data_IF_032123575808
#
_entry.id   IF_032123575808
#
_cell.length_a   1.000
_cell.length_b   1.000
_cell.length_c   1.000
_cell.angle_alpha   90.00
_cell.angle_beta   90.00
_cell.angle_gamma   90.00
#
_symmetry.space_group_name_H-M   'P 1'
#
loop_
_entity.id
_entity.type
_entity.pdbx_description
1 polymer ?
#
# COMPACT_ATOMS: atom_id res chain seq x y z
N UNK A 1 8.82 35.91 6.95
CA UNK A 1 8.96 36.20 5.88
C UNK A 1 8.17 36.65 5.00
N UNK A 2 8.53 37.48 4.16
CA UNK A 2 7.40 38.23 2.89
C UNK A 2 6.57 37.45 2.35
N UNK A 3 5.59 37.94 2.14
CA UNK A 3 4.54 37.44 1.20
C UNK A 3 5.27 36.81 -0.54
N UNK A 4 6.25 37.71 -0.92
CA UNK A 4 7.69 37.63 -2.27
C UNK A 4 7.45 36.38 -2.10
N UNK A 5 8.31 36.21 -1.17
CA UNK A 5 9.44 34.93 -1.03
C UNK A 5 8.71 33.85 -1.06
N UNK A 6 7.25 33.33 0.00
CA UNK A 6 6.51 32.64 -0.51
C UNK A 6 6.12 32.20 -1.51
N UNK A 7 5.81 32.91 -2.92
CA UNK A 7 5.11 33.25 -3.60
C UNK A 7 5.85 32.25 -4.85
N UNK A 8 7.20 32.20 -4.63
CA UNK A 8 8.67 31.87 -5.10
C UNK A 8 8.90 30.57 -5.03
N UNK A 9 8.27 30.25 -3.83
CA UNK A 9 8.63 28.34 -3.20
C UNK A 9 7.48 27.70 -3.17
N UNK A 10 6.12 28.19 -3.63
CA UNK A 10 5.17 27.68 -4.17
C UNK A 10 4.99 27.37 -5.59
N UNK A 11 5.56 28.49 -6.15
CA UNK A 11 5.61 27.75 -7.88
C UNK A 11 5.84 26.99 -8.27
N UNK A 12 5.35 26.04 -9.40
CA UNK A 12 6.34 25.34 -10.67
C UNK A 12 7.42 26.15 -11.47
N UNK A 13 8.35 25.72 -11.65
CA UNK A 13 9.44 25.80 -12.59
C UNK A 13 8.49 25.96 -14.21
N UNK A 14 8.90 26.82 -14.52
CA UNK A 14 8.90 26.91 -16.49
C UNK A 14 8.58 25.51 -16.97
N UNK A 15 9.79 24.66 -16.48
CA UNK A 15 9.88 22.97 -17.24
C UNK A 15 8.98 22.13 -16.21
N UNK A 16 8.79 22.62 -15.18
CA UNK A 16 7.76 22.02 -14.69
C UNK A 16 6.00 22.17 -14.85
N UNK A 17 5.79 23.26 -15.52
CA UNK A 17 5.01 23.99 -15.56
C UNK A 17 4.13 23.07 -16.94
N UNK A 18 5.66 23.35 -18.51
CA UNK A 18 5.16 22.82 -19.63
C UNK A 18 4.94 21.22 -19.61
N UNK A 19 6.09 20.72 -18.35
CA UNK A 19 6.19 19.10 -18.71
C UNK A 19 4.88 18.67 -17.83
N UNK A 20 4.33 18.79 -17.29
CA UNK A 20 3.01 18.56 -16.23
C UNK A 20 2.07 19.07 -17.15
N UNK A 21 1.40 20.00 -17.80
CA UNK A 21 1.01 20.84 -18.98
C UNK A 21 1.45 19.67 -20.41
N UNK A 22 2.14 19.27 -20.59
CA UNK A 22 2.13 18.52 -21.66
C UNK A 22 1.58 16.92 -21.32
N UNK A 23 2.11 16.55 -20.03
CA UNK A 23 1.68 15.09 -20.23
C UNK A 23 -0.29 15.43 -19.44
N UNK A 24 -0.56 16.34 -19.29
CA UNK A 24 -1.73 16.52 -19.00
C UNK A 24 -2.96 16.46 -20.04
N UNK A 25 -2.36 17.22 -21.17
CA UNK A 25 -2.71 17.91 -22.56
C UNK A 25 -2.97 16.26 -23.14
N UNK A 26 -2.09 15.46 -22.89
CA UNK A 26 -1.92 14.38 -23.71
C UNK A 26 -2.70 13.21 -22.86
N UNK A 27 -2.60 13.07 -21.84
CA UNK A 27 -3.29 12.44 -20.63
C UNK A 27 -5.32 12.35 -21.03
N UNK A 28 -5.35 13.79 -20.90
CA UNK A 28 -6.82 14.39 -21.75
C UNK A 28 -7.38 13.69 -22.86
N UNK A 29 -5.97 14.04 -23.99
CA UNK A 29 -6.51 13.47 -25.14
C UNK A 29 -6.61 11.81 -25.43
N UNK A 30 -6.02 11.23 -24.86
CA UNK A 30 -6.12 9.74 -24.90
C UNK A 30 -7.80 9.47 -24.06
N UNK A 31 -7.53 10.15 -22.98
CA UNK A 31 -9.21 10.02 -21.84
C UNK A 31 -10.27 10.22 -22.74
N UNK A 32 -9.97 11.30 -24.36
CA UNK A 32 -11.65 11.65 -24.53
C UNK A 32 -11.48 10.63 -25.69
N UNK A 33 -10.31 9.93 -26.71
CA UNK A 33 -10.54 9.39 -27.59
C UNK A 33 -11.41 7.34 -26.56
N UNK A 34 -11.02 7.77 -25.84
CA UNK A 34 -11.61 6.22 -25.01
C UNK A 34 -13.46 6.28 -25.29
N UNK A 35 -13.72 7.69 -25.23
CA UNK A 35 -15.54 7.81 -25.73
C UNK A 35 -15.63 6.99 -27.27
N UNK A 36 -14.88 7.43 -28.00
CA UNK A 36 -15.28 6.76 -29.69
C UNK A 36 -15.08 5.50 -29.76
N UNK A 37 -14.55 4.58 -28.67
CA UNK A 37 -14.87 3.39 -28.42
C UNK A 37 -15.78 2.57 -27.67
N UNK A 38 -15.38 1.41 -27.21
CA UNK A 38 -16.05 0.23 -25.77
C UNK A 38 -15.98 1.05 -24.49
N UNK A 39 -15.29 2.33 -24.61
CA UNK A 39 -15.46 2.69 -23.18
C UNK A 39 -13.58 2.35 -22.66
N UNK A 40 -12.81 1.31 -23.10
CA UNK A 40 -11.71 1.06 -22.49
C UNK A 40 -11.41 1.20 -21.15
N UNK A 41 -11.72 0.79 -20.15
CA UNK A 41 -11.57 1.24 -18.58
C UNK A 41 -10.13 1.30 -18.39
N UNK A 42 -9.54 0.42 -18.58
CA UNK A 42 -7.87 0.03 -18.58
C UNK A 42 -7.12 1.55 -19.25
N UNK A 43 -7.57 1.62 -20.56
CA UNK A 43 -7.03 2.67 -21.03
C UNK A 43 -7.34 4.09 -20.45
N UNK A 44 -8.78 4.54 -20.17
CA UNK A 44 -8.91 5.68 -19.49
C UNK A 44 -8.31 5.36 -17.85
N UNK A 45 -8.44 4.36 -17.20
CA UNK A 45 -7.72 4.36 -15.68
C UNK A 45 -6.00 5.05 -16.01
N UNK A 46 -5.57 4.45 -16.89
CA UNK A 46 -4.23 5.14 -17.13
C UNK A 46 -4.14 6.44 -17.26
N UNK A 47 -4.91 7.00 -18.64
CA UNK A 47 -5.08 8.56 -18.96
C UNK A 47 -5.37 9.19 -17.07
N UNK A 48 -6.20 8.59 -16.88
CA UNK A 48 -6.59 9.24 -15.53
C UNK A 48 -4.98 9.17 -14.36
N UNK A 49 -4.41 8.06 -14.35
CA UNK A 49 -3.52 8.13 -13.91
C UNK A 49 -2.25 9.26 -13.89
N UNK A 50 -2.23 9.34 -15.09
CA UNK A 50 -1.09 10.18 -15.58
C UNK A 50 -1.95 11.73 -15.20
N UNK A 51 -2.98 11.67 -15.37
CA UNK A 51 -3.45 13.24 -14.89
C UNK A 51 -3.41 13.35 -13.20
N UNK A 52 -3.40 11.99 -12.54
CA UNK A 52 -3.42 11.58 -11.38
C UNK A 52 -1.93 12.24 -10.63
N UNK A 53 -1.33 11.97 -11.18
CA UNK A 53 0.07 12.20 -11.03
C UNK A 53 0.58 13.98 -11.40
N UNK A 54 -0.16 14.37 -12.27
CA UNK A 54 -0.01 15.91 -12.74
C UNK A 54 -0.23 16.90 -11.58
N UNK A 55 -1.49 16.29 -11.32
CA UNK A 55 -2.46 17.17 -10.16
C UNK A 55 -1.49 17.01 -8.83
N UNK A 56 -1.17 16.01 -8.86
CA UNK A 56 -0.75 15.67 -7.50
C UNK A 56 0.95 16.13 -7.17
N UNK A 57 1.28 16.27 -7.87
CA UNK A 57 2.66 17.13 -8.16
C UNK A 57 2.49 18.65 -8.12
N UNK A 58 1.82 19.10 -8.30
CA UNK A 58 1.36 20.61 -8.72
C UNK A 58 0.66 20.95 -7.30
N UNK A 59 -0.37 19.96 -6.87
CA UNK A 59 -1.01 20.21 -5.31
C UNK A 59 0.00 20.31 -4.38
N UNK A 60 1.44 19.87 -4.36
CA UNK A 60 1.92 19.14 -3.42
C UNK A 60 3.03 20.51 -3.13
N UNK A 61 3.41 21.10 -4.55
CA UNK A 61 3.93 22.01 -4.45
C UNK A 61 3.30 23.76 -3.79
N UNK A 62 1.74 23.57 -4.51
CA UNK A 62 1.36 24.69 -3.87
C UNK A 62 1.19 24.66 -2.55
N UNK A 63 0.32 23.41 -1.76
CA UNK A 63 0.32 22.97 -0.67
C UNK A 63 1.04 22.78 0.27
N UNK A 64 2.36 22.81 0.20
CA UNK A 64 3.63 22.43 1.06
C UNK A 64 3.46 23.61 2.18
N UNK A 65 3.76 24.40 1.68
CA UNK A 65 3.74 26.40 2.33
C UNK A 65 2.79 26.94 3.24
N UNK A 66 1.29 26.17 2.74
CA UNK A 66 0.12 26.24 3.46
C UNK A 66 0.17 25.50 4.88
N UNK A 67 0.72 24.01 4.33
CA UNK A 67 0.32 23.01 4.96
C UNK A 67 1.28 23.81 6.85
N UNK A 68 2.85 23.75 6.05
CA UNK A 68 3.60 23.99 6.83
C UNK A 68 3.60 25.24 8.09
N UNK A 69 2.67 26.39 7.25
CA UNK A 69 1.91 27.97 8.10
C UNK A 69 0.77 27.08 8.75
N UNK A 70 -0.17 26.27 8.82
CA UNK A 70 -0.75 25.54 9.32
C UNK A 70 -0.83 24.44 10.56
N UNK A 71 0.80 25.11 10.59
CA UNK A 71 1.63 23.99 12.03
C UNK A 71 1.81 22.52 11.66
N UNK A 72 1.24 22.18 9.93
CA UNK A 72 1.91 20.79 10.07
C UNK A 72 3.18 20.91 9.10
N UNK A 73 3.71 20.28 10.26
CA UNK A 73 5.68 20.55 9.95
C UNK A 73 6.59 19.69 10.99
N UNK A 74 7.31 18.66 10.57
CA UNK A 74 7.99 17.78 11.32
C UNK A 74 9.34 18.53 10.82
N UNK A 75 10.25 17.94 11.77
CA UNK A 75 11.90 17.72 11.66
C UNK A 75 12.25 17.27 10.80
N UNK A 76 13.32 17.38 10.03
CA UNK A 76 13.97 15.95 9.84
C UNK A 76 15.72 15.66 10.17
N UNK A 77 15.02 14.84 11.43
CA UNK A 77 16.40 13.99 12.45
C UNK A 77 17.22 13.57 11.86
N UNK A 78 17.31 13.55 10.66
CA UNK A 78 18.19 12.65 9.67
C UNK A 78 19.55 14.01 9.08
N UNK A 79 19.28 15.04 9.48
CA UNK A 79 20.35 15.92 8.70
C UNK A 79 20.86 17.09 9.51
N UNK A 80 21.98 17.59 9.74
CA UNK A 80 22.57 18.59 10.29
C UNK A 80 21.79 19.46 10.62
N UNK A 81 21.13 20.51 10.03
CA UNK A 81 20.53 21.46 10.12
C UNK A 81 19.00 21.48 10.22
N UNK A 82 18.31 20.35 11.07
CA UNK A 82 17.14 19.87 10.89
C UNK A 82 16.20 20.36 10.52
N UNK A 83 16.14 21.07 9.16
CA UNK A 83 15.06 21.62 8.60
C UNK A 83 13.74 21.09 8.75
N UNK A 84 12.99 22.12 9.18
CA UNK A 84 10.90 21.82 8.79
C UNK A 84 10.50 21.99 7.74
N UNK A 85 10.14 20.68 7.38
CA UNK A 85 9.32 20.32 6.36
C UNK A 85 8.20 20.03 6.57
N UNK A 86 6.90 20.64 5.54
CA UNK A 86 5.77 19.93 5.45
C UNK A 86 5.41 19.09 5.43
N UNK A 87 4.45 18.71 6.61
CA UNK A 87 4.04 17.12 6.92
C UNK A 87 2.10 16.95 6.07
N UNK A 88 2.10 15.37 6.54
CA UNK A 88 0.47 15.14 6.07
C UNK A 88 0.33 15.75 4.44
N UNK A 89 1.45 15.42 3.43
CA UNK A 89 1.40 15.65 1.95
C UNK A 89 0.78 13.94 1.83
N UNK A 90 0.86 13.02 2.13
CA UNK A 90 -0.13 12.28 1.86
C UNK A 90 -1.89 11.82 2.18
N UNK A 91 -2.23 13.49 2.73
CA UNK A 91 -3.58 13.45 2.67
C UNK A 91 -3.60 14.60 1.31
N UNK A 92 -2.69 15.52 0.59
CA UNK A 92 -3.27 15.97 -0.93
C UNK A 92 -3.36 14.58 -1.78
N UNK A 93 -2.57 13.56 -1.50
CA UNK A 93 -2.06 12.56 -2.38
C UNK A 93 -4.07 11.78 -2.09
N UNK A 94 -4.06 11.62 -1.21
CA UNK A 94 -4.86 10.40 -1.20
C UNK A 94 -6.31 11.22 -1.32
N UNK A 95 -6.70 12.99 -1.16
CA UNK A 95 -7.52 13.69 -1.51
C UNK A 95 -7.69 13.64 -3.57
N UNK A 96 -6.09 13.62 -3.73
CA UNK A 96 -6.09 13.29 -5.40
C UNK A 96 -6.58 12.54 -6.09
N UNK A 97 -6.37 11.18 -4.98
CA UNK A 97 -6.56 9.79 -5.91
C UNK A 97 -8.31 9.58 -5.91
N UNK A 98 -8.67 10.13 -4.50
CA UNK A 98 -10.36 9.48 -4.44
C UNK A 98 -10.92 10.68 -5.26
N UNK A 99 -10.72 11.47 -5.72
CA UNK A 99 -11.60 11.98 -6.88
C UNK A 99 -11.48 11.66 -8.29
N UNK A 100 -9.81 10.97 -8.55
CA UNK A 100 -9.62 10.76 -9.93
C UNK A 100 -10.48 9.24 -9.80
N UNK A 101 -10.67 8.48 -8.59
CA UNK A 101 -11.40 6.95 -8.51
C UNK A 101 -12.92 7.05 -8.67
N UNK A 102 -13.46 8.49 -8.46
CA UNK A 102 -14.49 9.11 -8.01
C UNK A 102 -14.93 9.12 -10.21
N UNK A 103 -14.58 9.94 -10.34
CA UNK A 103 -14.06 10.29 -11.72
C UNK A 103 -14.06 8.97 -12.95
N UNK A 104 -13.42 8.19 -12.39
CA UNK A 104 -13.36 6.68 -13.07
C UNK A 104 -14.76 5.92 -13.26
N UNK A 105 -15.61 5.68 -12.04
CA UNK A 105 -16.37 4.63 -11.96
C UNK A 105 -17.04 4.78 -12.73
N UNK A 106 -17.75 5.76 -13.88
CA UNK A 106 -18.75 5.65 -14.89
C UNK A 106 -17.91 4.42 -16.42
N UNK A 107 -16.59 4.52 -16.40
CA UNK A 107 -15.93 3.77 -17.07
C UNK A 107 -16.14 2.66 -17.21
N UNK A 108 -15.55 1.67 -16.16
CA UNK A 108 -15.63 0.48 -16.29
C UNK A 108 -17.42 0.02 -16.49
N UNK A 109 -18.43 0.95 -16.89
CA UNK A 109 -19.61 0.85 -16.34
C UNK A 109 -20.34 1.04 -18.11
N UNK A 110 -19.61 1.82 -18.64
CA UNK A 110 -20.04 2.64 -20.09
C UNK A 110 -21.09 2.02 -20.66
N UNK A 111 -20.62 0.51 -20.95
CA UNK A 111 -21.37 -0.19 -22.00
C UNK A 111 -22.92 -0.42 -21.23
N UNK A 112 -22.98 -0.83 -19.67
CA UNK A 112 -24.00 -1.07 -19.08
C UNK A 112 -25.35 0.73 -18.75
N UNK A 113 -24.38 1.69 -19.04
CA UNK A 113 -24.77 2.97 -18.85
C UNK A 113 -25.38 3.32 -20.20
N UNK A 114 -24.50 3.02 -21.31
CA UNK A 114 -25.20 3.22 -22.62
C UNK A 114 -26.70 2.46 -22.96
N UNK A 115 -26.45 0.92 -23.02
CA UNK A 115 -27.47 0.16 -22.85
C UNK A 115 -28.69 0.14 -22.05
N UNK A 116 -28.77 0.96 -21.27
CA UNK A 116 -29.84 1.54 -20.15
C UNK A 116 -30.41 2.51 -20.35
N UNK A 117 -29.65 3.16 -21.03
CA UNK A 117 -30.08 4.99 -21.61
C UNK A 117 -30.55 5.11 -22.94
N UNK A 118 -29.55 4.16 -24.32
CA UNK A 118 -30.23 4.31 -24.93
C UNK A 118 -31.13 3.53 -25.84
N UNK A 119 -31.70 2.33 -24.93
CA UNK A 119 -33.11 1.96 -24.83
C UNK A 119 -34.46 2.98 -25.11
N UNK A 120 -34.08 4.03 -25.14
CA UNK A 120 -35.11 4.68 -25.29
C UNK A 120 -35.54 5.83 -27.07
N UNK A 121 -33.96 5.13 -27.77
CA UNK A 121 -34.10 6.02 -28.89
C UNK A 121 -32.74 5.75 -30.39
N UNK A 122 -32.11 4.90 -29.85
CA UNK A 122 -30.99 4.89 -30.87
C UNK A 122 -30.44 3.30 -31.28
N UNK A 123 -30.64 2.47 -32.43
CA UNK A 123 -30.66 1.49 -33.15
C UNK A 123 -28.95 0.99 -33.31
N UNK A 124 -28.16 1.63 -33.36
CA UNK A 124 -26.82 1.78 -34.10
C UNK A 124 -25.76 0.04 -33.17
N UNK A 125 -26.59 -0.50 -31.92
CA UNK A 125 -25.51 -0.97 -31.23
C UNK A 125 -26.22 -2.34 -31.22
N UNK A 126 -25.84 -3.19 -32.80
CA UNK A 126 -26.53 -4.79 -33.42
C UNK A 126 -25.66 -5.36 -32.37
N UNK A 127 -25.44 -6.22 -31.25
CA UNK A 127 -25.25 -7.21 -30.64
C UNK A 127 -25.56 -8.66 -31.70
N UNK A 128 -24.63 -9.28 -31.98
CA UNK A 128 -25.18 -10.52 -32.33
C UNK A 128 -25.51 -11.50 -31.08
N UNK A 129 -26.48 -11.15 -30.85
CA UNK A 129 -27.43 -11.84 -30.05
C UNK A 129 -27.38 -13.55 -30.53
N UNK A 130 -26.90 -14.65 -29.44
CA UNK A 130 -27.30 -15.88 -30.19
C UNK A 130 -28.59 -15.91 -29.47
N UNK A 131 -29.74 -16.44 -30.77
CA UNK A 131 -30.35 -16.95 -30.54
C UNK A 131 -31.37 -17.54 -29.18
N UNK A 132 -31.50 -17.66 -28.14
CA UNK A 132 -32.72 -18.03 -27.36
C UNK A 132 -33.90 -17.79 -27.33
N UNK A 133 -35.01 -18.00 -27.65
CA UNK A 133 -36.09 -17.90 -27.87
C UNK A 133 -37.37 -17.77 -26.78
N UNK A 134 -36.88 -16.10 -25.84
CA UNK A 134 -38.09 -15.84 -25.27
C UNK A 134 -37.91 -14.62 -24.70
N UNK A 135 -39.09 -13.83 -24.96
CA UNK A 135 -39.33 -12.09 -24.13
C UNK A 135 -37.53 -11.07 -24.51
N UNK A 136 -38.43 -9.90 -24.48
CA UNK A 136 -37.77 -8.52 -24.49
C UNK A 136 -36.34 -9.00 -23.40
N UNK A 137 -35.02 -9.02 -23.18
CA UNK A 137 -34.51 -9.00 -22.31
C UNK A 137 -33.90 -7.60 -21.68
N UNK A 138 -34.10 -6.99 -21.03
CA UNK A 138 -33.82 -5.87 -20.30
C UNK A 138 -32.55 -6.32 -19.82
N UNK A 139 -31.50 -5.38 -20.31
CA UNK A 139 -30.36 -5.38 -19.85
C UNK A 139 -30.38 -4.75 -18.47
N UNK A 140 -29.82 -5.60 -17.56
CA UNK A 140 -29.83 -4.93 -16.02
C UNK A 140 -28.50 -5.12 -15.65
N UNK A 141 -28.41 -3.73 -15.03
CA UNK A 141 -27.23 -3.04 -14.41
C UNK A 141 -26.40 -3.93 -13.46
N UNK A 142 -24.82 -3.96 -13.78
CA UNK A 142 -24.00 -4.75 -12.66
C UNK A 142 -24.39 -4.31 -11.62
N UNK A 143 -25.13 -4.20 -10.20
CA UNK A 143 -25.26 -3.30 -9.40
C UNK A 143 -24.06 -4.02 -8.24
N UNK A 144 -23.70 -5.17 -7.96
CA UNK A 144 -23.00 -5.83 -7.44
C UNK A 144 -21.92 -5.44 -7.44
N UNK A 145 -20.71 -5.29 -8.85
CA UNK A 145 -19.89 -4.67 -9.20
C UNK A 145 -19.69 -3.45 -8.88
N UNK A 146 -20.82 -2.96 -9.21
CA UNK A 146 -20.94 -1.04 -8.78
C UNK A 146 -21.02 -1.11 -7.15
N UNK A 147 -21.20 -1.67 -6.72
CA UNK A 147 -21.11 -1.86 -4.98
C UNK A 147 -19.85 -2.01 -4.52
N UNK A 148 -18.85 -3.33 -4.99
CA UNK A 148 -17.38 -3.30 -4.97
C UNK A 148 -16.79 -1.97 -5.48
N UNK A 149 -16.60 -1.48 -6.40
CA UNK A 149 -15.92 -0.23 -6.36
C UNK A 149 -16.26 0.60 -5.18
N UNK A 150 -17.84 1.17 -4.77
CA UNK A 150 -18.46 2.18 -4.05
C UNK A 150 -17.76 1.97 -2.62
N UNK A 151 -17.65 0.56 -2.38
CA UNK A 151 -17.35 0.12 -1.07
C UNK A 151 -16.39 -0.04 -0.71
N UNK A 152 -15.34 -0.07 -1.83
CA UNK A 152 -13.94 0.09 -1.93
C UNK A 152 -13.77 2.02 -1.64
N UNK A 153 -13.85 2.98 -2.34
CA UNK A 153 -14.20 3.79 -2.10
C UNK A 153 -14.74 4.62 -0.80
N UNK A 154 -15.28 4.20 -0.26
CA UNK A 154 -16.12 4.36 1.02
C UNK A 154 -15.37 4.11 2.08
N UNK A 155 -14.80 2.66 1.74
CA UNK A 155 -13.16 2.69 2.92
C UNK A 155 -12.13 3.24 2.70
N UNK A 156 -11.52 3.70 1.39
CA UNK A 156 -10.52 4.48 1.50
C UNK A 156 -11.29 5.89 1.93
N UNK A 157 -12.05 6.32 1.72
CA UNK A 157 -12.44 7.75 2.10
C UNK A 157 -12.49 7.87 3.88
N UNK A 158 -13.16 6.53 4.06
CA UNK A 158 -13.28 6.48 5.86
C UNK A 158 -11.64 6.68 6.07
N UNK A 159 -10.81 5.90 6.03
CA UNK A 159 -9.21 5.70 6.48
C UNK A 159 -8.40 6.87 5.90
N UNK A 160 -8.48 7.40 4.74
CA UNK A 160 -7.97 9.05 4.69
C UNK A 160 -8.32 10.29 5.76
N UNK A 161 -9.32 9.84 6.29
CA UNK A 161 -10.19 11.22 6.82
C UNK A 161 -9.88 10.36 8.49
N UNK A 162 -9.72 9.51 8.52
CA UNK A 162 -9.03 8.85 10.15
C UNK A 162 -7.90 8.75 9.90
N UNK A 163 -7.30 9.20 9.05
CA UNK A 163 -5.67 9.15 8.92
C UNK A 163 -4.85 10.99 8.95
N UNK A 164 -5.70 11.57 8.57
CA UNK A 164 -5.72 12.92 8.30
C UNK A 164 -5.74 13.05 10.25
N UNK A 165 -7.06 13.09 10.48
CA UNK A 165 -7.61 13.30 12.39
C UNK A 165 -6.33 12.73 12.73
N UNK A 166 -5.44 11.75 12.62
CA UNK A 166 -4.40 11.09 13.21
C UNK A 166 -3.11 12.22 12.99
N UNK A 167 -2.47 12.26 12.07
CA UNK A 167 -1.99 13.55 11.78
C UNK A 167 -2.45 14.62 12.90
N UNK A 168 -3.35 14.87 12.73
CA UNK A 168 -3.98 16.22 13.59
C UNK A 168 -3.83 16.05 15.06
N UNK A 169 -4.48 14.83 15.70
CA UNK A 169 -4.76 14.98 16.84
C UNK A 169 -3.44 13.87 17.55
N UNK A 170 -2.89 13.42 17.34
CA UNK A 170 -1.69 12.59 17.69
C UNK A 170 -2.29 11.59 18.28
N UNK A 171 -3.42 10.75 18.07
CA UNK A 171 -4.00 9.89 18.81
C UNK A 171 -3.32 8.57 19.17
N UNK A 172 -3.69 8.56 20.97
CA UNK A 172 -3.18 7.53 21.65
C UNK A 172 -2.74 5.66 20.85
N UNK A 173 -1.64 5.39 20.86
CA UNK A 173 -1.56 4.20 19.96
C UNK A 173 -2.74 3.27 20.08
N UNK A 174 -3.25 3.09 21.25
CA UNK A 174 -4.40 2.10 21.54
C UNK A 174 -5.39 2.22 20.45
N UNK A 175 -5.66 3.23 20.20
CA UNK A 175 -6.98 3.43 19.60
C UNK A 175 -6.37 3.53 17.49
N UNK A 176 -5.19 3.62 17.56
CA UNK A 176 -4.33 3.68 16.09
C UNK A 176 -4.75 2.25 15.62
N UNK A 177 -4.44 1.12 16.65
CA UNK A 177 -4.76 -0.28 15.93
C UNK A 177 -6.36 -0.31 15.25
N UNK A 178 -7.46 0.33 15.88
CA UNK A 178 -8.71 0.25 15.62
C UNK A 178 -9.09 0.65 14.03
N UNK A 179 -8.38 2.21 14.45
CA UNK A 179 -8.70 2.63 12.94
C UNK A 179 -9.13 1.82 11.76
N UNK A 180 -8.18 0.92 11.14
CA UNK A 180 -8.30 0.73 9.81
C UNK A 180 -9.14 -0.54 9.92
N UNK A 181 -9.52 -1.32 11.19
CA UNK A 181 -10.35 -2.35 11.41
C UNK A 181 -11.86 -1.66 10.75
N UNK A 182 -11.91 -0.44 11.71
CA UNK A 182 -13.33 0.29 11.26
C UNK A 182 -13.93 0.39 10.03
N UNK A 183 -12.85 0.83 9.58
CA UNK A 183 -12.42 1.86 7.74
C UNK A 183 -12.78 0.62 7.12
N UNK A 184 -12.31 -0.87 7.26
CA UNK A 184 -12.71 -2.07 6.35
C UNK A 184 -14.34 -2.40 6.46
N UNK A 185 -15.21 -1.85 7.25
CA UNK A 185 -16.47 -2.78 7.47
C UNK A 185 -17.25 -2.37 5.69
N UNK A 186 -16.95 -1.38 5.27
CA UNK A 186 -17.70 -1.41 3.91
C UNK A 186 -17.50 -2.53 3.31
N UNK A 187 -15.88 -3.16 2.82
CA UNK A 187 -15.59 -3.71 2.16
C UNK A 187 -15.85 -5.25 2.50
N UNK A 188 -15.65 -5.11 4.23
CA UNK A 188 -16.33 -6.65 4.52
C UNK A 188 -18.04 -7.00 3.94
N UNK A 189 -19.16 -5.65 4.48
CA UNK A 189 -19.87 -5.71 4.12
C UNK A 189 -20.34 -6.60 2.75
N UNK A 190 -19.75 -5.43 1.92
CA UNK A 190 -19.74 -6.18 0.32
C UNK A 190 -19.52 -7.61 0.01
N UNK A 191 -18.54 -7.67 0.68
CA UNK A 191 -17.57 -9.60 0.93
C UNK A 191 -18.83 -10.45 1.35
N UNK A 192 -19.77 -9.83 2.02
CA UNK A 192 -20.60 -11.28 2.82
C UNK A 192 -21.50 -11.22 2.10
N UNK A 193 -22.67 -9.62 1.37
CA UNK A 193 -23.68 -10.03 0.29
C UNK A 193 -22.92 -10.56 -0.74
N UNK A 194 -22.05 -10.06 -1.72
CA UNK A 194 -21.72 -10.47 -3.35
C UNK A 194 -21.31 -11.71 -3.34
N UNK A 195 -20.02 -12.10 -2.44
CA UNK A 195 -19.35 -12.91 -2.31
C UNK A 195 -19.82 -14.37 -1.39
N UNK A 196 -19.61 -13.95 -0.51
CA UNK A 196 -20.04 -15.00 1.19
C UNK A 196 -18.86 -16.10 1.34
N UNK A 197 -17.97 -16.49 0.37
CA UNK A 197 -17.01 -17.39 0.65
C UNK A 197 -15.94 -17.59 1.54
N UNK A 198 -16.56 -18.15 2.75
CA UNK A 198 -15.38 -18.46 4.16
C UNK A 198 -14.48 -19.74 3.77
N UNK A 199 -14.61 -20.37 2.93
CA UNK A 199 -14.08 -21.86 2.80
C UNK A 199 -12.59 -21.13 1.96
N UNK A 200 -11.56 -21.91 2.61
CA UNK A 200 -9.88 -21.68 2.50
C UNK A 200 -9.41 -23.08 1.95
N UNK A 201 -8.57 -23.00 0.68
CA UNK A 201 -7.90 -24.32 0.47
C UNK A 201 -7.02 -24.87 1.24
N UNK A 202 -6.76 -25.62 1.88
CA UNK A 202 -5.86 -26.58 2.79
C UNK A 202 -4.39 -26.63 1.83
N UNK A 203 -3.07 -26.13 2.14
CA UNK A 203 -2.41 -27.09 1.64
C UNK A 203 -2.16 -28.65 2.06
N UNK A 204 -1.60 -29.03 0.73
CA UNK A 204 -1.37 -30.71 1.02
C UNK A 204 -0.96 -31.83 2.18
N UNK A 205 -0.30 -31.46 2.42
CA UNK A 205 0.34 -32.01 4.25
C UNK A 205 -0.90 -31.56 5.56
N UNK A 206 -1.25 -30.72 5.03
CA UNK A 206 -2.48 -30.81 6.06
C UNK A 206 -4.01 -31.19 5.83
N UNK A 207 -3.90 -31.57 4.56
CA UNK A 207 -5.17 -31.93 3.99
C UNK A 207 -5.79 -33.59 4.84
N UNK A 208 -5.04 -34.08 4.70
CA UNK A 208 -5.18 -35.46 5.62
C UNK A 208 -6.13 -35.14 7.14
N UNK A 209 -5.86 -34.02 7.81
CA UNK A 209 -6.50 -33.41 8.86
C UNK A 209 -7.38 -32.74 8.97
N UNK A 210 -7.67 -31.63 7.94
CA UNK A 210 -8.96 -30.72 7.36
C UNK A 210 -9.67 -31.02 6.70
N UNK A 211 -9.21 -31.56 5.59
CA UNK A 211 -9.91 -31.73 4.36
C UNK A 211 -9.19 -30.71 3.47
N UNK A 212 -9.91 -30.49 2.32
CA UNK A 212 -9.38 -30.12 0.94
C UNK A 212 -9.86 -28.52 1.27
N UNK A 213 -10.82 -28.24 1.28
CA UNK A 213 -11.97 -27.13 1.48
C UNK A 213 -11.89 -26.92 3.10
N UNK A 214 -11.78 -25.91 4.06
CA UNK A 214 -12.08 -25.71 5.39
C UNK A 214 -12.53 -24.55 4.95
N UNK A 215 -13.63 -24.41 6.14
CA UNK A 215 -14.66 -23.46 6.07
C UNK A 215 -14.33 -23.17 7.04
N UNK A 216 -13.76 -21.38 7.27
CA UNK A 216 -13.82 -20.73 8.24
C UNK A 216 -15.14 -19.58 8.86
N UNK A 217 -15.93 -19.72 8.54
CA UNK A 217 -17.35 -19.14 9.11
C UNK A 217 -16.64 -17.38 8.87
N UNK A 218 -17.47 -17.62 10.17
CA UNK A 218 -16.65 -15.93 10.84
C UNK A 218 -15.33 -15.20 11.37
N UNK A 219 -14.60 -16.59 11.17
CA UNK A 219 -12.78 -16.55 11.80
C UNK A 219 -12.41 -15.85 10.39
N UNK A 220 -13.07 -16.04 9.22
CA UNK A 220 -12.47 -15.52 7.81
C UNK A 220 -13.06 -13.85 7.58
N UNK A 221 -14.03 -13.50 8.50
CA UNK A 221 -14.13 -12.05 8.35
C UNK A 221 -13.14 -11.36 8.86
N UNK A 222 -13.03 -11.80 10.49
CA UNK A 222 -11.82 -11.63 11.57
C UNK A 222 -10.60 -11.99 10.29
N UNK A 223 -10.23 -12.34 9.96
CA UNK A 223 -8.65 -12.84 9.29
C UNK A 223 -8.85 -11.43 8.18
N UNK A 224 -9.83 -11.12 7.07
CA UNK A 224 -9.93 -9.79 6.60
C UNK A 224 -9.76 -8.69 6.73
N UNK A 225 -10.34 -8.48 8.21
CA UNK A 225 -9.95 -7.61 9.39
C UNK A 225 -8.98 -7.20 9.70
N UNK A 226 -8.28 -8.55 10.05
CA UNK A 226 -6.98 -8.10 10.47
C UNK A 226 -6.25 -8.14 9.02
N UNK A 227 -6.34 -8.73 8.17
CA UNK A 227 -5.35 -8.16 6.94
C UNK A 227 -5.60 -6.14 6.62
N UNK A 228 -6.81 -5.51 6.85
CA UNK A 228 -7.17 -4.55 6.96
C UNK A 228 -6.41 -3.33 7.99
N UNK A 229 -6.59 -4.18 9.21
CA UNK A 229 -5.66 -3.79 10.27
C UNK A 229 -3.87 -3.39 9.67
N UNK A 230 -3.07 -4.84 9.48
CA UNK A 230 -2.05 -5.07 9.15
C UNK A 230 -1.53 -4.45 8.49
N UNK A 231 -2.12 -4.26 6.97
CA UNK A 231 -1.49 -3.64 6.09
C UNK A 231 -0.62 -2.05 6.50
N UNK A 232 -2.13 -0.91 6.55
CA UNK A 232 -1.85 0.16 6.83
C UNK A 232 -0.91 0.28 8.28
N UNK A 233 -0.47 -0.66 9.35
CA UNK A 233 0.10 -0.33 10.36
C UNK A 233 1.72 -0.88 9.84
N UNK A 234 1.51 -1.67 9.22
CA UNK A 234 2.94 -2.39 8.72
C UNK A 234 3.49 -1.32 7.79
N UNK A 235 3.05 -0.46 7.25
CA UNK A 235 3.92 0.03 6.45
C UNK A 235 4.35 1.62 7.60
N UNK A 236 3.47 2.15 8.24
CA UNK A 236 3.74 3.29 9.31
C UNK A 236 4.79 2.30 10.00
N UNK A 237 5.02 1.56 10.75
CA UNK A 237 5.79 0.81 11.33
C UNK A 237 7.54 0.72 10.76
N UNK A 238 7.60 0.84 9.10
CA UNK A 238 8.50 0.89 8.71
C UNK A 238 8.94 2.46 7.56
N UNK A 239 9.21 2.82 8.84
CA UNK A 239 9.19 4.57 8.01
C UNK A 239 9.96 5.11 9.28
N UNK A 240 10.81 6.42 8.77
CA UNK A 240 11.67 7.81 9.47
C UNK A 240 12.78 7.70 8.73
N UNK A 241 13.04 7.13 7.58
CA UNK A 241 13.77 7.59 6.64
C UNK A 241 13.51 8.78 5.32
N UNK A 242 13.83 9.39 4.96
CA UNK A 242 13.21 9.89 3.52
C UNK A 242 13.39 8.88 2.31
N UNK A 243 11.86 8.86 1.89
CA UNK A 243 11.58 8.27 0.97
C UNK A 243 10.79 6.38 0.93
N UNK A 244 11.59 6.29 1.90
CA UNK A 244 11.42 4.76 2.64
C UNK A 244 9.45 4.31 2.39
N UNK A 245 8.87 5.29 3.37
CA UNK A 245 7.46 4.79 3.07
C UNK A 245 6.33 4.84 1.99
N UNK A 246 7.09 5.80 0.93
CA UNK A 246 6.16 5.74 -0.13
C UNK A 246 7.42 4.85 -1.28
N UNK A 247 8.30 4.74 -1.27
CA UNK A 247 8.96 3.67 -1.96
C UNK A 247 8.82 2.50 -1.76
N UNK A 248 8.53 1.73 -0.35
CA UNK A 248 8.35 0.08 -0.32
C UNK A 248 7.05 0.36 -1.00
N UNK A 249 5.95 1.12 -0.75
CA UNK A 249 4.74 0.88 -1.13
C UNK A 249 4.19 1.32 -2.79
N UNK A 250 5.49 2.03 -3.55
CA UNK A 250 5.08 2.02 -5.09
C UNK A 250 5.78 0.68 -5.60
N UNK A 251 6.66 0.07 -5.09
CA UNK A 251 7.58 -1.43 -5.24
C UNK A 251 6.44 -2.72 -4.58
N UNK A 252 5.85 -2.63 -3.73
CA UNK A 252 4.42 -3.53 -3.75
C UNK A 252 3.64 -3.08 -4.86
N UNK A 253 2.92 -2.31 -5.31
CA UNK A 253 2.02 -1.86 -6.20
C UNK A 253 2.63 -2.23 -7.19
N UNK A 254 4.06 -2.11 -7.93
CA UNK A 254 4.50 -2.60 -9.21
C UNK A 254 4.20 -4.05 -9.16
N UNK A 255 4.98 -4.51 -8.44
CA UNK A 255 4.21 -6.10 -8.33
C UNK A 255 2.75 -6.57 -8.31
N UNK A 256 2.37 -5.74 -8.13
CA UNK A 256 0.56 -6.32 -7.62
C UNK A 256 -0.09 -6.26 -9.34
N UNK A 257 0.35 -4.94 -9.31
CA UNK A 257 0.34 -4.97 -10.84
C UNK A 257 0.98 -5.80 -11.99
N UNK A 258 2.00 -6.28 -11.62
CA UNK A 258 2.50 -7.51 -12.60
C UNK A 258 2.03 -8.22 -11.74
N UNK A 259 1.59 -8.79 -11.11
CA UNK A 259 0.66 -10.16 -10.94
C UNK A 259 -0.38 -9.58 -11.55
N UNK A 260 -1.17 -8.79 -11.45
CA UNK A 260 -2.74 -8.63 -12.16
C UNK A 260 -2.25 -8.55 -13.74
N UNK A 261 -1.53 -8.11 -14.24
CA UNK A 261 -1.51 -7.96 -15.99
C UNK A 261 -0.72 -9.66 -16.00
N UNK A 262 -0.06 -10.35 -15.68
CA UNK A 262 0.06 -12.04 -15.90
C UNK A 262 -1.21 -12.87 -15.70
N UNK A 263 -2.45 -12.22 -15.04
CA UNK A 263 -3.48 -12.87 -15.39
C UNK A 263 -4.20 -12.48 -16.59
N UNK A 264 -4.00 -11.15 -16.77
CA UNK A 264 -4.96 -10.89 -18.27
C UNK A 264 -3.74 -11.15 -19.72
N UNK A 265 -2.57 -11.99 -19.15
CA UNK A 265 -2.43 -12.53 -20.46
C UNK A 265 -2.76 -13.98 -20.78
N UNK A 266 -3.54 -14.85 -19.49
CA UNK A 266 -3.92 -15.59 -20.05
C UNK A 266 -5.06 -16.01 -20.75
N UNK A 267 -5.44 -17.18 -21.09
CA UNK A 267 -6.05 -17.47 -22.30
C UNK A 267 -7.86 -17.36 -21.73
N UNK A 268 -8.03 -16.03 -22.53
CA UNK A 268 -9.23 -15.55 -21.90
C UNK A 268 -10.53 -16.62 -22.56
N UNK A 269 -11.31 -17.16 -21.30
CA UNK A 269 -12.20 -16.47 -19.95
C UNK A 269 -11.35 -17.12 -19.25
N UNK A 270 -10.58 -15.82 -18.37
CA UNK A 270 -10.09 -16.80 -16.81
C UNK A 270 -10.98 -16.12 -15.75
N UNK A 271 -11.40 -17.20 -15.15
CA UNK A 271 -12.62 -16.57 -13.64
C UNK A 271 -11.58 -15.45 -12.94
N UNK A 272 -10.51 -15.47 -12.82
CA UNK A 272 -9.67 -13.96 -12.01
C UNK A 272 -9.66 -13.00 -12.80
N UNK A 273 -9.71 -12.93 -14.29
CA UNK A 273 -9.46 -11.70 -15.19
C UNK A 273 -10.50 -10.46 -14.31
N UNK A 274 -11.64 -10.64 -14.26
CA UNK A 274 -12.30 -9.18 -13.51
C UNK A 274 -11.72 -8.88 -11.91
N UNK A 275 -11.10 -9.81 -11.13
CA UNK A 275 -10.44 -9.38 -9.93
C UNK A 275 -9.14 -8.46 -10.08
N UNK A 276 -8.78 -9.01 -11.21
CA UNK A 276 -7.34 -8.20 -11.41
C UNK A 276 -7.53 -7.07 -12.17
N UNK A 277 -8.38 -7.04 -13.32
CA UNK A 277 -9.38 -5.33 -13.84
C UNK A 277 -9.31 -4.62 -12.59
N UNK A 278 -10.62 -4.70 -11.62
CA UNK A 278 -10.52 -4.26 -10.64
C UNK A 278 -9.34 -3.82 -9.51
N UNK A 279 -8.75 -4.81 -9.38
CA UNK A 279 -7.26 -4.37 -8.93
C UNK A 279 -6.10 -3.02 -9.36
N UNK A 280 -6.21 -3.65 -11.02
CA UNK A 280 -5.61 -2.70 -11.69
C UNK A 280 -5.68 -1.44 -11.74
N UNK A 281 -7.58 -1.17 -11.87
CA UNK A 281 -8.26 0.45 -12.02
C UNK A 281 -7.88 1.05 -10.16
N UNK A 282 -7.53 0.39 -9.37
CA UNK A 282 -7.56 1.19 -8.01
C UNK A 282 -6.08 1.31 -8.17
N UNK A 283 -4.85 0.53 -8.60
CA UNK A 283 -3.39 0.24 -8.37
C UNK A 283 -2.86 1.52 -9.17
N UNK A 284 -3.36 1.29 -10.23
CA UNK A 284 -2.55 2.93 -10.94
C UNK A 284 -3.27 4.00 -10.89
N UNK A 285 -4.14 4.73 -10.78
CA UNK A 285 -4.09 5.84 -9.92
C UNK A 285 -3.53 6.10 -8.88
N UNK A 286 -3.14 5.61 -8.25
CA UNK A 286 -2.52 5.36 -6.98
C UNK A 286 -1.13 5.34 -6.84
N UNK A 287 -0.58 4.66 -8.06
CA UNK A 287 0.68 4.69 -8.46
C UNK A 287 1.08 6.14 -8.84
N UNK A 288 0.15 7.16 -9.66
CA UNK A 288 0.06 7.98 -10.12
C UNK A 288 0.36 9.00 -9.11
N UNK A 289 -0.74 9.24 -7.91
CA UNK A 289 -0.52 9.99 -6.83
C UNK A 289 0.97 9.77 -6.35
N UNK A 290 1.85 8.73 -5.78
CA UNK A 290 2.95 7.74 -5.37
C UNK A 290 4.34 8.60 -5.79
N UNK A 291 3.86 8.04 -7.04
CA UNK A 291 5.06 8.43 -8.32
C UNK A 291 5.31 9.96 -8.10
N UNK A 292 4.02 11.17 -7.86
CA UNK A 292 4.28 12.00 -7.70
C UNK A 292 4.40 12.85 -6.39
N UNK A 293 3.91 11.90 -5.68
CA UNK A 293 4.46 12.01 -4.13
C UNK A 293 6.21 12.01 -3.57
N UNK A 294 7.09 10.43 -4.35
CA UNK A 294 8.08 9.90 -4.15
C UNK A 294 9.02 11.03 -4.80
N UNK A 295 8.66 11.86 -5.98
CA UNK A 295 9.62 13.09 -6.22
C UNK A 295 10.03 14.21 -5.28
N UNK A 296 9.07 14.31 -4.48
CA UNK A 296 9.13 15.54 -3.28
C UNK A 296 9.63 15.11 -2.41
N UNK A 297 9.25 13.73 -2.11
CA UNK A 297 9.42 12.87 -0.61
C UNK A 297 10.90 12.07 -0.49
N UNK A 298 11.65 11.83 -1.71
CA UNK A 298 12.87 11.05 -2.15
C UNK A 298 13.88 12.36 -1.53
N UNK A 299 14.92 11.34 -1.07
CA UNK A 299 16.08 12.52 -0.69
C UNK A 299 16.84 13.07 -1.20
N UNK A 300 17.29 14.43 -0.84
CA UNK A 300 17.09 14.89 0.26
C UNK A 300 15.05 15.27 0.17
N UNK A 301 14.57 14.70 1.49
CA UNK A 301 13.05 15.18 1.20
C UNK A 301 13.00 16.62 1.68
N UNK A 302 12.04 16.95 0.44
CA UNK A 302 11.07 18.52 0.56
C UNK A 302 10.06 18.79 1.25
N UNK A 303 9.43 17.34 1.27
CA UNK A 303 7.62 17.05 2.15
C UNK A 303 7.75 15.74 2.64
N UNK A 304 7.07 15.84 4.10
CA UNK A 304 6.81 14.01 4.81
C UNK A 304 5.42 14.16 4.36
N UNK A 305 4.96 12.36 4.50
CA UNK A 305 4.42 12.13 3.88
C UNK A 305 2.88 11.59 5.01
N UNK A 306 3.15 11.73 6.07
CA UNK A 306 2.71 11.78 7.88
C UNK A 306 2.18 10.24 7.14
N UNK A 307 1.29 9.82 8.55
CA UNK A 307 0.47 8.69 9.07
C UNK A 307 -0.39 8.84 8.25
N UNK A 308 -1.26 9.31 7.33
CA UNK A 308 -2.14 9.87 6.70
C UNK A 308 -1.87 8.92 5.29
N UNK A 309 -0.59 8.95 4.86
CA UNK A 309 0.28 8.26 3.31
C UNK A 309 -0.32 6.82 3.95
N UNK A 310 0.48 6.45 4.89
CA UNK A 310 0.73 4.89 5.58
C UNK A 310 -0.39 4.01 5.22
N UNK A 311 -1.77 4.63 6.38
CA UNK A 311 -2.95 3.86 6.58
C UNK A 311 -3.12 3.88 5.11
N UNK A 312 -3.96 5.36 4.11
CA UNK A 312 -4.05 4.92 3.08
C UNK A 312 -3.87 4.12 1.97
N UNK A 313 -2.68 3.80 2.07
CA UNK A 313 -1.73 3.20 1.17
C UNK A 313 -1.86 1.67 1.43
N UNK A 314 -1.95 0.94 3.00
CA UNK A 314 -2.23 0.52 3.27
C UNK A 314 -3.57 -0.28 3.15
N UNK A 315 -4.45 0.61 3.11
CA UNK A 315 -5.66 0.00 3.03
C UNK A 315 -5.93 -0.20 1.09
N UNK A 316 -5.73 0.30 0.81
CA UNK A 316 -5.74 0.53 -0.72
C UNK A 316 -5.19 -0.87 -1.01
N UNK A 317 -4.14 -1.22 -0.56
CA UNK A 317 -3.67 -2.79 -0.79
C UNK A 317 -4.22 -4.06 0.05
N UNK A 318 -5.19 -3.96 0.87
CA UNK A 318 -5.92 -4.47 2.09
C UNK A 318 -6.93 -4.58 0.64
N UNK A 319 -7.35 -3.82 0.46
CA UNK A 319 -8.93 -3.06 0.02
C UNK A 319 -8.49 -4.34 -1.40
N UNK A 320 -8.12 -3.94 -2.76
CA UNK A 320 -7.22 -4.74 -3.88
C UNK A 320 -7.40 -6.38 -3.30
N UNK A 321 -6.57 -6.52 -2.34
CA UNK A 321 -6.35 -8.03 -2.01
C UNK A 321 -7.39 -8.79 -1.53
N UNK A 322 -8.64 -8.31 -0.70
CA UNK A 322 -9.47 -8.39 0.16
C UNK A 322 -10.78 -8.85 -1.11
N UNK A 323 -10.74 -7.88 -1.95
CA UNK A 323 -11.53 -7.36 -2.88
C UNK A 323 -11.71 -8.66 -4.44
N UNK A 324 -9.95 -8.43 -4.45
CA UNK A 324 -9.68 -9.19 -5.65
C UNK A 324 -9.26 -10.62 -5.47
N UNK A 325 -9.65 -11.05 -4.15
CA UNK A 325 -9.04 -12.31 -3.67
C UNK A 325 -7.98 -12.99 -3.59
N UNK A 326 -6.56 -12.19 -3.96
CA UNK A 326 -5.20 -12.01 -3.93
C UNK A 326 -4.82 -12.11 -2.56
N UNK A 327 -5.62 -11.72 -1.48
CA UNK A 327 -5.22 -11.30 -0.18
C UNK A 327 -3.51 -12.42 0.18
N UNK A 328 -3.68 -13.83 -0.17
CA UNK A 328 -2.61 -14.80 0.17
C UNK A 328 -1.26 -14.10 -0.45
N UNK A 329 -1.11 -13.71 -1.91
CA UNK A 329 -0.58 -13.17 -2.51
C UNK A 329 0.16 -11.73 -1.67
N UNK A 330 -0.90 -11.00 -1.39
CA UNK A 330 -0.51 -9.84 -1.09
C UNK A 330 0.20 -10.13 0.16
N UNK A 331 -0.23 -11.38 0.67
CA UNK A 331 1.07 -11.30 2.31
C UNK A 331 2.27 -11.82 2.10
N UNK A 332 2.57 -12.36 0.87
CA UNK A 332 3.82 -13.24 0.63
C UNK A 332 4.74 -11.32 -0.02
N UNK A 333 4.12 -10.31 -0.76
CA UNK A 333 4.43 -9.10 -1.17
C UNK A 333 5.23 -8.36 -0.21
N UNK A 334 4.26 -8.08 0.92
CA UNK A 334 4.35 -7.65 2.40
C UNK A 334 5.16 -8.23 3.69
N UNK A 335 6.16 -9.30 3.03
CA UNK A 335 7.17 -10.31 3.62
C UNK A 335 8.35 -9.44 4.36
N UNK A 336 8.78 -8.11 3.70
CA UNK A 336 9.37 -7.60 5.16
C UNK A 336 8.70 -6.56 6.00
N UNK A 337 7.50 -6.35 5.38
CA UNK A 337 6.60 -5.56 6.40
C UNK A 337 6.32 -6.35 7.57
N UNK A 338 6.01 -7.65 7.20
CA UNK A 338 5.67 -8.79 8.21
C UNK A 338 6.70 -9.44 9.24
N UNK A 339 7.74 -9.47 8.43
CA UNK A 339 9.19 -9.74 9.04
C UNK A 339 9.24 -8.27 9.81
N UNK A 340 9.42 -6.94 9.57
CA UNK A 340 9.62 -6.05 10.49
C UNK A 340 8.69 -5.44 11.75
N UNK A 341 7.76 -6.28 11.20
CA UNK A 341 6.34 -6.00 12.64
C UNK A 341 6.38 -7.07 13.48
N UNK A 342 6.87 -8.62 13.02
CA UNK A 342 7.44 -9.33 13.93
C UNK A 342 8.75 -9.03 14.40
N UNK A 343 9.85 -8.70 14.34
CA UNK A 343 10.97 -8.45 15.01
C UNK A 343 10.94 -7.68 15.97
N UNK A 344 9.97 -6.26 15.25
CA UNK A 344 9.08 -5.28 16.45
C UNK A 344 9.07 -5.51 17.65
N UNK A 345 8.18 -7.13 17.22
CA UNK A 345 7.15 -7.42 18.60
C UNK A 345 7.48 -7.33 19.74
N UNK A 346 8.70 -7.91 20.22
CA UNK A 346 9.17 -7.51 21.82
C UNK A 346 9.17 -6.45 22.22
N UNK A 347 9.63 -4.63 21.81
CA UNK A 347 9.52 -3.82 22.05
C UNK A 347 7.89 -3.12 21.92
N UNK A 348 7.11 -3.65 21.35
CA UNK A 348 5.61 -3.22 21.09
C UNK A 348 4.82 -3.82 22.19
N UNK A 349 4.83 -5.22 22.23
CA UNK A 349 4.28 -5.61 23.80
C UNK A 349 5.00 -5.61 25.40
N UNK A 350 6.03 -4.86 25.05
CA UNK A 350 7.20 -3.86 26.23
C UNK A 350 7.61 -5.13 26.77
N UNK A 351 8.20 -6.30 26.07
CA UNK A 351 8.90 -7.16 26.35
C UNK A 351 10.85 -6.32 26.64
N UNK A 352 10.89 -5.97 25.55
CA UNK A 352 12.24 -4.71 25.80
C UNK A 352 11.16 -3.27 25.54
N UNK A 353 12.09 -2.36 26.49
CA UNK A 353 11.56 -1.11 26.74
C UNK A 353 11.75 -0.34 25.16
N UNK A 354 10.84 0.04 25.15
CA UNK A 354 10.26 0.65 23.26
C UNK A 354 10.40 2.16 23.77
N UNK A 355 11.72 2.91 23.02
CA UNK A 355 11.58 4.45 22.81
C UNK A 355 10.66 4.95 21.70
N UNK A 356 10.30 5.88 21.87
CA UNK A 356 9.19 6.50 21.15
C UNK A 356 9.92 6.75 19.69
N UNK A 357 10.90 6.59 19.57
CA UNK A 357 11.19 7.02 18.09
C UNK A 357 12.23 6.19 17.88
N UNK A 358 12.33 5.00 16.93
CA UNK A 358 12.78 3.58 16.95
C UNK A 358 13.62 4.33 15.13
N UNK A 359 13.86 5.01 14.22
CA UNK A 359 14.65 5.37 13.52
C UNK A 359 15.91 5.31 13.81
N UNK A 360 16.84 4.99 12.93
CA UNK A 360 18.19 5.30 12.97
C UNK A 360 19.31 6.52 13.47
N UNK A 361 20.03 6.34 13.79
CA UNK A 361 20.62 7.51 14.55
C UNK A 361 21.60 8.41 13.99
N UNK A 362 21.34 9.64 13.12
CA UNK A 362 22.20 10.55 12.19
C UNK A 362 23.17 10.73 13.45
N UNK A 363 24.69 10.88 12.75
CA UNK A 363 25.81 10.61 12.94
C UNK A 363 26.50 12.22 12.68
N UNK A 364 26.46 13.41 12.90
CA UNK A 364 26.48 14.56 12.05
C UNK A 364 28.13 14.78 11.87
N UNK A 365 29.51 13.86 12.78
CA UNK A 365 30.69 13.81 11.98
C UNK A 365 30.69 13.16 10.88
N UNK A 366 30.27 12.21 10.69
CA UNK A 366 30.23 11.32 9.24
C UNK A 366 29.66 11.42 8.61
N UNK A 367 28.20 12.01 8.44
CA UNK A 367 27.06 11.66 7.81
C UNK A 367 26.25 10.72 7.29
N UNK A 368 26.52 10.01 8.35
CA UNK A 368 25.64 8.53 8.08
C UNK A 368 24.93 8.12 9.66
N UNK A 369 23.93 7.49 8.97
CA UNK A 369 23.00 6.88 10.15
C UNK A 369 23.96 5.78 10.45
N UNK A 370 23.66 5.19 11.92
CA UNK A 370 24.03 4.13 12.71
C UNK A 370 22.86 3.85 13.50
N UNK A 371 23.08 2.41 13.81
CA UNK A 371 21.88 1.85 14.25
C UNK A 371 21.82 2.36 15.98
N UNK A 372 19.91 3.08 15.74
CA UNK A 372 19.90 3.59 17.18
C UNK A 372 19.84 2.56 18.27
N UNK A 373 19.54 2.72 19.32
CA UNK A 373 19.90 2.17 20.64
C UNK A 373 18.72 1.74 21.60
N UNK A 374 18.29 0.61 22.28
CA UNK A 374 17.57 1.10 23.41
C UNK A 374 18.68 0.88 24.79
N UNK A 375 18.84 1.76 26.00
CA UNK A 375 19.36 1.76 26.53
C UNK A 375 18.99 0.95 28.07
N UNK A 376 19.45 -0.08 28.72
CA UNK A 376 19.25 -0.97 30.04
C UNK A 376 20.08 -0.26 30.93
N UNK A 377 18.69 0.07 32.29
CA UNK A 377 19.30 0.78 33.80
C UNK A 377 20.13 -1.10 34.73
N UNK A 378 20.67 -0.62 35.48
CA UNK A 378 20.96 -1.57 36.36
C UNK A 378 20.07 -2.42 36.88
N UNK A 379 19.13 -1.33 37.26
CA UNK A 379 17.61 -1.62 38.06
C UNK A 379 16.74 -2.64 37.23
N UNK A 380 17.10 -2.50 36.16
CA UNK A 380 15.89 -2.71 34.54
C UNK A 380 16.38 -3.66 33.75
N UNK A 381 17.26 -4.49 34.15
CA UNK A 381 17.42 -5.57 33.32
C UNK A 381 16.50 -6.57 32.80
N UNK A 382 16.51 -7.18 31.63
CA UNK A 382 15.59 -8.27 31.18
C UNK A 382 15.35 -9.45 31.82
N UNK A 383 13.89 -9.92 31.43
CA UNK A 383 13.98 -11.08 32.09
C UNK A 383 14.92 -12.21 31.65
N UNK A 384 15.35 -13.23 32.32
CA UNK A 384 15.75 -14.23 32.37
C UNK A 384 15.90 -15.01 30.54
N UNK A 385 14.64 -15.30 30.15
CA UNK A 385 14.08 -15.49 29.10
C UNK A 385 14.27 -14.76 27.96
N UNK A 386 14.06 -13.63 27.90
CA UNK A 386 14.35 -12.37 27.12
C UNK A 386 15.91 -12.42 26.97
N UNK A 387 16.46 -12.26 28.23
CA UNK A 387 18.00 -12.02 28.21
C UNK A 387 18.52 -13.51 27.26
N UNK A 388 18.09 -14.09 27.73
CA UNK A 388 18.99 -15.70 26.38
C UNK A 388 18.23 -15.39 25.45
N UNK A 389 17.47 -14.77 24.66
CA UNK A 389 16.72 -14.62 23.52
C UNK A 389 17.17 -13.32 22.64
N UNK A 390 17.82 -12.22 23.52
CA UNK A 390 18.47 -11.11 23.22
C UNK A 390 20.23 -12.15 22.74
N UNK A 391 20.83 -12.81 23.63
CA UNK A 391 21.94 -13.35 23.38
C UNK A 391 22.09 -14.02 22.52
N UNK A 392 20.87 -14.74 21.72
CA UNK A 392 21.06 -15.65 20.94
C UNK A 392 20.69 -14.79 19.61
N UNK A 393 19.72 -14.27 19.80
CA UNK A 393 19.54 -12.92 18.20
C UNK A 393 21.40 -12.03 18.40
N UNK A 394 21.84 -11.98 19.28
CA UNK A 394 23.44 -11.19 19.12
C UNK A 394 24.01 -12.35 18.24
N UNK A 395 24.30 -13.68 18.62
CA UNK A 395 25.09 -14.68 18.38
C UNK A 395 24.29 -14.65 16.69
N UNK A 396 23.24 -14.78 16.28
CA UNK A 396 22.73 -14.56 15.13
C UNK A 396 22.88 -13.66 14.05
N UNK A 397 23.86 -12.64 14.65
CA UNK A 397 23.82 -11.62 14.41
C UNK A 397 22.54 -10.58 13.56
N UNK A 398 21.35 -10.95 14.64
CA UNK A 398 20.69 -10.10 14.28
C UNK A 398 19.75 -8.78 14.92
N UNK A 399 20.95 -9.04 16.20
CA UNK A 399 20.79 -7.31 17.36
C UNK A 399 22.38 -7.10 18.05
N UNK A 400 22.47 -6.16 17.92
CA UNK A 400 23.52 -5.70 18.18
C UNK A 400 23.36 -5.47 20.09
N UNK A 401 24.28 -6.31 20.82
CA UNK A 401 23.77 -5.87 22.09
C UNK A 401 25.54 -5.68 22.82
N UNK A 402 25.29 -4.54 23.45
CA UNK A 402 26.71 -4.28 24.90
C UNK A 402 26.43 -4.41 26.54
N UNK A 403 27.38 -5.37 26.51
CA UNK A 403 27.27 -5.75 28.20
C UNK A 403 28.45 -5.28 28.54
N UNK A 404 27.87 -4.74 29.99
CA UNK A 404 29.53 -4.27 30.96
C UNK A 404 30.18 -5.30 31.32
N UNK A 405 31.47 -4.95 31.80
CA UNK A 405 32.53 -5.97 32.11
C UNK A 405 32.24 -7.23 33.42
N UNK A 406 30.24 -6.52 34.21
CA UNK A 406 30.03 -7.61 34.82
C UNK A 406 28.92 -8.51 34.07
N UNK A 407 28.62 -8.43 32.81
CA UNK A 407 27.66 -9.49 32.12
C UNK A 407 26.48 -9.09 31.68
N UNK A 408 26.04 -7.71 32.48
CA UNK A 408 24.57 -7.33 32.30
C UNK A 408 24.56 -6.40 30.55
N UNK A 409 23.45 -5.97 30.89
CA UNK A 409 22.92 -5.31 29.64
C UNK A 409 23.26 -3.95 29.42
N UNK A 410 23.79 -3.30 28.34
CA UNK A 410 24.25 -1.69 28.97
C UNK A 410 23.28 -1.10 27.37
N UNK A 411 23.65 -1.71 26.47
CA UNK A 411 22.51 -1.16 25.48
C UNK A 411 22.17 -2.29 24.38
N UNK A 412 20.84 -2.50 23.69
CA UNK A 412 20.95 -2.96 22.66
C UNK A 412 20.01 -2.75 21.39
N UNK A 413 20.60 -2.51 20.25
CA UNK A 413 19.74 -1.72 19.10
C UNK A 413 18.54 -2.14 18.78
N UNK A 414 17.87 -0.79 18.37
CA UNK A 414 16.16 -1.28 18.13
C UNK A 414 15.63 -2.14 17.47
N UNK A 415 14.61 -2.80 17.58
CA UNK A 415 13.80 -3.67 16.77
C UNK A 415 13.44 -3.39 15.64
N UNK A 416 13.83 -2.96 14.20
CA UNK A 416 13.10 -2.19 13.23
C UNK A 416 14.18 -3.19 12.03
N UNK A 417 13.80 -3.72 10.75
CA UNK A 417 14.81 -3.88 9.80
C UNK A 417 15.10 -3.23 9.39
N UNK A 418 15.14 -1.19 9.34
CA UNK A 418 15.50 -0.36 9.26
C UNK A 418 17.55 -0.38 9.91
N UNK A 419 17.05 -0.56 11.57
CA UNK A 419 18.09 -0.98 12.10
C UNK A 419 19.06 -2.37 12.19
N UNK A 420 18.10 -3.43 12.21
CA UNK A 420 18.91 -4.49 11.45
C UNK A 420 19.52 -4.38 10.35
N UNK A 421 19.12 -3.58 9.37
CA UNK A 421 20.19 -3.95 8.06
C UNK A 421 21.44 -2.67 8.29
N UNK A 422 21.52 -1.99 9.46
CA UNK A 422 22.83 -1.52 9.69
C UNK A 422 23.30 -2.61 10.75
N UNK A 423 23.05 -3.22 10.93
CA UNK A 423 23.96 -4.28 12.26
C UNK A 423 24.42 -4.80 11.09
N UNK A 424 24.14 -5.26 9.87
CA UNK A 424 24.59 -5.79 8.58
C UNK A 424 25.57 -5.64 8.18
N UNK A 425 25.25 -4.21 7.51
CA UNK A 425 25.84 -3.60 6.55
C UNK A 425 26.95 -2.60 7.41
N UNK A 426 26.54 -2.54 8.35
CA UNK A 426 27.57 -1.08 9.47
C UNK A 426 26.93 0.44 8.63
N UNK A 427 27.61 1.50 9.18
CA UNK A 427 26.31 2.72 9.06
C UNK A 427 26.41 3.14 7.20
N UNK A 428 25.31 3.94 7.02
CA UNK A 428 25.44 3.99 5.79
C UNK A 428 24.57 5.47 5.72
N UNK A 429 24.51 5.71 4.51
CA UNK A 429 23.73 6.91 4.16
C UNK A 429 22.26 6.90 4.03
N UNK A 430 21.75 7.77 4.89
CA UNK A 430 20.05 7.86 4.22
C UNK A 430 19.60 7.15 3.25
N UNK A 431 19.81 7.83 1.70
CA UNK A 431 19.60 7.44 0.43
C UNK A 431 20.17 5.98 0.49
N UNK A 432 20.69 5.77 1.05
CA UNK A 432 22.08 4.39 0.17
C UNK A 432 20.77 3.58 0.86
N UNK A 433 21.10 3.68 2.52
CA UNK A 433 20.01 3.16 2.87
C UNK A 433 18.28 2.44 2.79
N UNK A 434 17.71 3.82 2.49
CA UNK A 434 16.46 3.68 1.49
C UNK A 434 16.78 2.34 0.42
N UNK A 435 17.13 2.90 -0.90
CA UNK A 435 18.21 2.18 -1.44
C UNK A 435 17.61 0.47 -1.55
N UNK A 436 18.68 0.64 -0.82
CA UNK A 436 18.95 -1.55 0.12
C UNK A 436 17.90 -1.56 0.23
N UNK A 437 16.84 -0.95 1.22
CA UNK A 437 15.70 -1.85 1.84
C UNK A 437 14.58 -1.66 0.80
N UNK A 438 14.42 -0.84 -0.15
CA UNK A 438 13.56 -0.85 -1.44
C UNK A 438 14.14 -1.60 -2.04
N UNK A 439 15.54 -1.96 -2.76
CA UNK A 439 15.76 -3.42 -3.11
C UNK A 439 15.29 -4.62 -2.52
N UNK A 440 15.57 -4.71 -1.15
CA UNK A 440 15.35 -5.75 -0.34
C UNK A 440 13.57 -6.51 -0.96
N UNK A 441 12.84 -5.51 -0.82
CA UNK A 441 11.60 -5.17 -0.68
C UNK A 441 10.79 -5.82 -2.46
N UNK A 442 12.04 -5.20 -3.06
CA UNK A 442 11.74 -6.10 -4.33
C UNK A 442 11.84 -7.07 -4.58
N UNK A 443 13.37 -7.74 -4.27
CA UNK A 443 13.70 -8.52 -4.67
C UNK A 443 12.99 -10.29 -4.01
N UNK A 444 12.66 -9.50 -2.43
CA UNK A 444 11.93 -10.68 -2.09
C UNK A 444 10.21 -11.07 -2.39
N UNK A 445 9.52 -9.72 -2.86
CA UNK A 445 8.41 -9.49 -3.78
C UNK A 445 8.32 -10.19 -4.76
N UNK A 446 9.39 -10.17 -6.09
CA UNK A 446 9.55 -11.29 -7.50
C UNK A 446 9.61 -12.70 -6.85
N UNK A 447 10.69 -12.75 -5.38
CA UNK A 447 10.27 -14.50 -5.35
C UNK A 447 9.47 -14.64 -4.49
N UNK A 448 8.75 -13.84 -3.93
CA UNK A 448 7.18 -14.08 -3.68
C UNK A 448 6.55 -14.66 -4.95
N UNK A 449 6.14 -13.68 -6.22
CA UNK A 449 5.29 -13.95 -7.11
C UNK A 449 6.29 -15.20 -8.04
N UNK A 450 7.05 -15.33 -7.86
CA UNK A 450 7.76 -17.32 -8.70
C UNK A 450 7.64 -17.97 -7.67
N UNK A 451 7.45 -17.94 -6.06
CA UNK A 451 6.81 -18.95 -5.21
C UNK A 451 5.01 -19.16 -5.53
N UNK A 452 5.06 -18.05 -5.82
CA UNK A 452 2.89 -18.28 -6.15
C UNK A 452 2.54 -18.92 -7.41
N UNK A 453 3.83 -18.59 -8.16
CA UNK A 453 3.39 -19.20 -9.74
C UNK A 453 4.14 -20.29 -11.04
N UNK A 454 4.97 -20.78 -9.69
CA UNK A 454 5.93 -21.94 -9.86
C UNK A 454 5.78 -23.22 -8.76
N UNK A 455 5.86 -22.71 -8.16
CA UNK A 455 6.16 -23.46 -6.34
C UNK A 455 4.99 -23.48 -5.53
N UNK A 456 3.41 -23.10 -6.32
CA UNK A 456 2.47 -23.27 -5.11
C UNK A 456 2.25 -25.04 -5.94
N UNK A 457 2.49 -25.85 -7.06
CA UNK A 457 1.71 -26.96 -7.03
C UNK A 457 2.77 -27.99 -5.97
N UNK A 458 3.84 -27.38 -5.20
CA UNK A 458 4.51 -28.23 -4.45
C UNK A 458 3.76 -28.14 -3.71
N UNK A 459 2.66 -27.61 -2.64
CA UNK A 459 2.10 -27.05 -1.63
C UNK A 459 0.42 -27.27 -2.12
N UNK A 460 -0.11 -26.91 -3.26
CA UNK A 460 -1.57 -26.43 -3.37
C UNK A 460 -1.45 -27.75 -4.80
N UNK A 461 -3.26 -28.54 -4.86
CA UNK A 461 -3.08 -29.43 -6.22
C UNK A 461 -3.58 -28.40 -7.34
N UNK A 462 -3.66 -27.07 -7.39
CA UNK A 462 -4.09 -26.47 -8.54
C UNK A 462 -2.91 -24.84 -8.51
N UNK A 463 -2.31 -24.55 -9.48
CA UNK A 463 -2.08 -23.57 -9.56
C UNK A 463 -3.44 -22.67 -10.18
N UNK A 464 -3.08 -21.58 -9.80
CA UNK A 464 -4.09 -20.47 -9.78
C UNK A 464 -3.49 -19.83 -12.02
N UNK A 465 -2.82 -19.96 -12.26
CA UNK A 465 -2.22 -19.47 -13.52
C UNK A 465 -2.45 -20.64 -14.38
N UNK A 466 -1.99 -21.85 -14.16
CA UNK A 466 -2.32 -22.90 -15.43
C UNK A 466 -3.92 -23.39 -14.99
N UNK A 467 -4.74 -23.14 -15.55
CA UNK A 467 -6.37 -24.55 -15.62
C UNK A 467 -5.67 -25.12 -16.72
N UNK A 468 -5.07 -26.33 -15.55
CA UNK A 468 -5.10 -27.81 -16.68
C UNK A 468 -6.21 -28.23 -16.96
N UNK A 469 -6.19 -28.57 -18.60
CA UNK A 469 -7.30 -28.78 -18.82
C UNK A 469 -7.09 -30.37 -19.06
N UNK A 470 -7.67 -30.64 -18.02
CA UNK A 470 -7.94 -32.21 -18.16
C UNK A 470 -9.18 -32.29 -18.97
N UNK A 471 -8.47 -32.86 -20.18
CA UNK A 471 -9.04 -33.69 -21.38
C UNK A 471 -9.57 -34.85 -20.39
N UNK A 472 -10.76 -34.92 -20.00
CA UNK A 472 -11.48 -35.90 -20.33
C UNK A 472 -11.98 -36.82 -21.37
#
# INVERSE_FOLDING_TARGET
MSSSTISAAAALTRNETLSLGALSFAAVAVLLNTFQGDGEPLIASLALSVLAFALAYSMIRWLGPVFKRAGFRGRDLSKHHRPELPECMGAVCAAVYLLVVIVFIPFPFYKDIVAATSGGGNRDVVYHLEHVQQGRFLHRFPHSKLASYLSAIISLQTIALLGIGDDLFDIRWRHKWWIPGLASVPILVIYFVDFGVTSIVIPIPLQPYLGELFDLGVLYYVYMACIAMFCPQSINMLAGINGIEVSQCIVVSLLLVLNDCLYLLTPYPHPATDSHLFSLFLLLPWLGVSLALVLHNWYPAKVFVGDTYCYFSGMVFATVGILGHFSKTLGLLLVPQLFNFLYSTPQIFGLVPCPRHRLPRFVARTGLLEPSVTPWSPERQPHPLVARALHLLARMRLLSVTTDDKGRFVETSNFTLLNLWLVWRGPLREDRLAWEVTFLQLFVGLFGLFVRHRLALLIFKEDNWGMTTKRY
#
